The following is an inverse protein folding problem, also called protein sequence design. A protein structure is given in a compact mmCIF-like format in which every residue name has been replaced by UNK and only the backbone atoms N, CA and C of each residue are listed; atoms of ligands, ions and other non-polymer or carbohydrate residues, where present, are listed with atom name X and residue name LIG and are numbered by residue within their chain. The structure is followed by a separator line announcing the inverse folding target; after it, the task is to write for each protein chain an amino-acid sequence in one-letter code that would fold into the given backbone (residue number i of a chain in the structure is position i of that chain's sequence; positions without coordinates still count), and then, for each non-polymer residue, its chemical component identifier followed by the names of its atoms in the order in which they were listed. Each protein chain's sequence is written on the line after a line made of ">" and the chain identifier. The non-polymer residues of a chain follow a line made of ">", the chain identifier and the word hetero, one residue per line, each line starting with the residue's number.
data_IF_765502821862
#
_entry.id   IF_765502821862
#
_cell.length_a   1.000
_cell.length_b   1.000
_cell.length_c   1.000
_cell.angle_alpha   90.00
_cell.angle_beta   90.00
_cell.angle_gamma   90.00
#
_symmetry.space_group_name_H-M   'P 1'
#
loop_
_entity.id
_entity.type
_entity.pdbx_description
1 polymer ?
#
# COMPACT_ATOMS: atom_id res chain seq x y z
N UNK A 1 -14.43 -8.22 -11.02
CA UNK A 1 -13.52 -8.94 -9.58
C UNK A 1 -12.51 -9.45 -10.48
N UNK A 2 -11.22 -8.32 -10.75
CA UNK A 2 -9.99 -9.39 -11.50
C UNK A 2 -9.11 -8.07 -11.18
N UNK A 3 -7.99 -8.41 -10.19
CA UNK A 3 -8.31 -7.87 -8.71
C UNK A 3 -6.81 -7.87 -8.67
N UNK A 4 -6.24 -6.96 -9.20
CA UNK A 4 -4.94 -6.32 -9.41
C UNK A 4 -4.37 -5.77 -8.02
N UNK A 5 -5.17 -5.54 -6.69
CA UNK A 5 -4.88 -5.12 -5.69
C UNK A 5 -5.30 -5.91 -4.37
N UNK A 6 -6.27 -6.91 -4.82
CA UNK A 6 -7.20 -7.66 -3.97
C UNK A 6 -6.13 -9.10 -3.69
N UNK A 7 -5.49 -9.25 -4.37
CA UNK A 7 -4.42 -10.59 -4.00
C UNK A 7 -3.13 -10.37 -3.10
N UNK A 8 -2.75 -9.01 -3.43
CA UNK A 8 -1.70 -8.60 -2.64
C UNK A 8 -2.41 -8.20 -0.85
N UNK A 9 -3.64 -7.57 -0.66
CA UNK A 9 -4.65 -6.85 -0.32
C UNK A 9 -4.26 -8.33 1.20
N UNK A 10 -4.78 -9.26 0.76
CA UNK A 10 -4.92 -10.78 1.59
C UNK A 10 -3.36 -11.03 1.85
N UNK A 11 -2.47 -10.80 1.54
CA UNK A 11 -1.06 -11.36 1.70
C UNK A 11 -0.73 -10.46 2.91
N UNK A 12 -0.54 -9.18 2.61
CA UNK A 12 0.03 -7.98 3.55
C UNK A 12 -1.01 -7.93 5.04
N UNK A 13 -1.97 -8.34 4.69
CA UNK A 13 -3.23 -8.23 5.56
C UNK A 13 -3.09 -9.36 6.87
N UNK A 14 -2.74 -10.23 6.00
CA UNK A 14 -2.03 -11.54 7.34
C UNK A 14 -1.12 -11.81 8.05
N UNK A 15 -0.15 -11.08 7.14
CA UNK A 15 0.99 -9.93 7.48
C UNK A 15 0.90 -9.20 8.82
N UNK A 16 0.39 -7.85 8.80
CA UNK A 16 -0.32 -6.83 10.07
C UNK A 16 -0.99 -7.58 10.90
N UNK A 17 -1.37 -8.47 10.83
CA UNK A 17 -2.44 -9.51 11.81
C UNK A 17 -1.57 -10.10 12.51
N UNK A 18 -0.30 -10.90 11.86
CA UNK A 18 0.38 -11.53 12.92
C UNK A 18 1.63 -10.93 13.52
N UNK A 19 1.80 -9.70 12.91
CA UNK A 19 2.80 -9.19 13.60
C UNK A 19 1.93 -7.47 14.98
N UNK A 20 0.62 -7.65 14.68
CA UNK A 20 -0.24 -6.89 15.47
C UNK A 20 0.16 -5.50 15.16
N UNK A 21 0.85 -5.16 13.77
CA UNK A 21 1.17 -3.56 13.27
C UNK A 21 -0.33 -2.82 12.55
N UNK A 22 -0.56 -1.61 12.76
CA UNK A 22 -1.20 -0.78 12.15
C UNK A 22 -1.20 -1.87 10.21
N UNK A 23 -2.15 -1.75 9.32
CA UNK A 23 -2.62 -2.45 8.07
C UNK A 23 -1.76 -0.62 7.25
N UNK A 24 -1.69 0.10 7.38
CA UNK A 24 -1.21 1.22 6.96
C UNK A 24 0.40 1.40 7.11
N UNK A 25 0.86 1.26 8.54
CA UNK A 25 2.27 0.60 8.43
C UNK A 25 2.90 -0.45 7.77
N UNK A 26 2.12 -1.52 7.70
CA UNK A 26 2.73 -2.31 6.92
C UNK A 26 2.67 -2.44 5.52
N UNK A 27 1.76 -2.07 4.77
CA UNK A 27 1.43 -1.39 3.54
C UNK A 27 2.96 -0.27 3.24
N UNK A 28 3.23 0.33 3.69
CA UNK A 28 4.48 1.28 3.92
C UNK A 28 5.84 0.99 3.90
N UNK A 29 5.89 -0.05 4.69
CA UNK A 29 7.19 -1.07 5.07
C UNK A 29 7.08 -1.78 4.02
N UNK A 30 6.39 -2.60 3.36
CA UNK A 30 6.64 -3.43 2.71
C UNK A 30 6.93 -3.17 1.17
N UNK A 31 6.27 -1.82 1.30
CA UNK A 31 6.80 -0.86 -0.20
C UNK A 31 8.22 -0.35 0.25
N UNK A 32 8.90 -0.18 1.02
CA UNK A 32 10.28 0.63 1.48
C UNK A 32 10.97 -0.87 1.28
N UNK A 33 11.00 -2.15 1.67
CA UNK A 33 11.26 -3.14 1.79
C UNK A 33 11.43 -3.52 -0.04
N UNK A 34 10.62 -3.84 -0.32
CA UNK A 34 10.41 -3.86 -2.18
C UNK A 34 11.14 -3.16 -2.92
N UNK A 35 11.04 -2.28 -2.89
CA UNK A 35 12.35 -1.02 -3.57
C UNK A 35 13.67 -1.18 -3.15
N UNK A 36 14.05 -1.99 -2.03
CA UNK A 36 15.23 -1.96 -1.99
C UNK A 36 15.76 -3.47 -2.41
N UNK A 37 14.62 -4.14 -2.86
CA UNK A 37 15.29 -5.58 -3.32
C UNK A 37 15.29 -5.55 -4.95
N UNK A 38 15.06 -4.54 -5.42
CA UNK A 38 15.20 -4.21 -7.00
C UNK A 38 16.61 -4.11 -6.99
N UNK A 39 17.18 -3.95 -8.40
CA UNK A 39 18.25 -3.70 -9.18
C UNK A 39 18.00 -2.14 -8.95
N UNK A 40 19.31 -1.34 -8.47
CA UNK A 40 19.25 -0.04 -8.31
C UNK A 40 17.97 0.64 -7.70
N UNK A 41 16.99 -0.64 -7.14
CA UNK A 41 15.82 0.18 -6.19
C UNK A 41 16.14 1.50 -5.19
N UNK A 42 15.86 2.75 -4.83
CA UNK A 42 16.05 3.95 -4.52
C UNK A 42 16.17 3.17 -2.42
N UNK A 43 16.41 4.13 -1.95
CA UNK A 43 16.60 3.95 -0.84
C UNK A 43 15.80 4.78 -0.17
N UNK A 44 14.30 5.15 0.30
CA UNK A 44 13.48 5.29 0.61
C UNK A 44 13.06 5.34 1.88
N UNK A 45 12.83 6.24 2.78
CA UNK A 45 12.44 5.98 4.24
C UNK A 45 10.69 5.15 4.72
N UNK A 46 11.02 4.99 6.30
CA UNK A 46 9.95 4.58 6.41
C UNK A 46 9.37 4.37 7.93
N UNK A 47 8.54 5.37 8.05
CA UNK A 47 7.77 6.15 9.21
C UNK A 47 6.68 5.30 9.60
N UNK A 48 6.45 5.11 11.17
CA UNK A 48 5.53 4.53 12.08
C UNK A 48 4.52 5.50 12.66
N UNK A 49 3.42 4.85 13.12
CA UNK A 49 2.46 5.79 13.57
C UNK A 49 0.89 5.86 13.20
N UNK A 50 0.58 5.49 12.21
CA UNK A 50 -0.58 5.61 11.32
C UNK A 50 -1.54 4.82 11.82
N UNK A 51 -2.55 5.40 12.58
CA UNK A 51 -4.08 4.80 13.01
C UNK A 51 -4.66 3.93 11.95
N UNK A 52 -5.57 2.57 12.41
CA UNK A 52 -6.52 2.18 11.54
C UNK A 52 -7.35 2.97 10.57
N UNK A 53 -7.79 2.68 9.76
CA UNK A 53 -8.67 3.08 8.96
C UNK A 53 -9.81 3.27 9.42
N UNK A 54 -10.78 3.78 9.65
CA UNK A 54 -12.32 4.29 10.50
C UNK A 54 -13.15 3.98 9.09
N UNK A 55 -13.15 4.60 7.57
CA UNK A 55 -13.84 4.56 6.82
C UNK A 55 -13.15 4.13 5.50
N UNK A 56 -13.92 3.48 4.33
CA UNK A 56 -13.33 3.31 3.00
C UNK A 56 -13.50 4.77 2.48
N UNK A 57 -12.43 4.94 1.53
CA UNK A 57 -11.89 5.80 0.60
C UNK A 57 -13.26 5.75 -0.31
N UNK A 58 -13.93 7.16 -0.76
CA UNK A 58 -14.54 7.10 -1.89
C UNK A 58 -14.38 6.46 -3.02
N UNK A 59 -14.62 6.13 -4.22
CA UNK A 59 -14.29 5.69 -5.49
C UNK A 59 -14.40 7.13 -6.72
N UNK A 60 -13.26 6.73 -7.14
CA UNK A 60 -12.96 7.79 -8.39
C UNK A 60 -11.63 8.77 -7.54
N UNK A 61 -11.09 8.63 -6.72
CA UNK A 61 -10.03 9.32 -5.71
C UNK A 61 -8.85 8.75 -6.35
N UNK A 62 -8.61 7.50 -6.80
CA UNK A 62 -7.45 7.01 -7.79
C UNK A 62 -7.54 7.50 -9.03
N UNK A 63 -6.67 8.10 -10.30
CA UNK A 63 -6.58 8.57 -11.26
C UNK A 63 -6.54 7.03 -12.23
N UNK A 64 -7.00 7.35 -12.95
CA UNK A 64 -7.41 6.12 -14.29
C UNK A 64 -5.99 6.40 -15.44
N UNK A 65 -5.65 5.00 -15.80
CA UNK A 65 -4.81 5.58 -16.85
C UNK A 65 -5.25 6.68 -18.08
N UNK A 66 -6.51 6.50 -18.44
CA UNK A 66 -7.04 7.34 -19.37
C UNK A 66 -7.19 8.54 -18.83
N UNK A 67 -7.48 9.01 -18.29
CA UNK A 67 -7.41 10.29 -16.67
C UNK A 67 -6.66 11.05 -17.71
N UNK A 68 -7.73 12.83 -18.16
CA UNK A 68 -6.33 13.76 -18.97
C UNK A 68 -5.24 14.25 -18.00
N UNK A 69 -4.20 14.56 -18.76
CA UNK A 69 -3.03 15.49 -17.69
C UNK A 69 -3.32 16.81 -17.03
N UNK A 70 -4.93 17.00 -17.48
CA UNK A 70 -5.49 18.24 -17.19
C UNK A 70 -6.66 18.35 -15.93
N UNK A 71 -6.82 17.05 -15.15
CA UNK A 71 -7.77 17.45 -14.71
C UNK A 71 -7.03 17.36 -13.16
#
# INVERSE_FOLDING_TARGET
>A
MTPRADSIVVSEKGLADKYSVSYGDMIQFAAAVNMRNCVSGPHISFVTGRPDATAAAPDGLIPEALTRWTA
#
